data_IF_237530406525
#
_entry.id   IF_237530406525
#
_cell.length_a   1.000
_cell.length_b   1.000
_cell.length_c   1.000
_cell.angle_alpha   90.00
_cell.angle_beta   90.00
_cell.angle_gamma   90.00
#
_symmetry.space_group_name_H-M   'P 1'
#
loop_
_entity.id
_entity.type
_entity.pdbx_description
1 polymer ?
#
# COMPACT_ATOMS: atom_id res chain seq x y z
N UNK A 1 10.31 -0.38 -2.89
CA UNK A 1 11.02 -0.55 -1.54
C UNK A 1 10.75 -1.95 -1.19
N UNK A 2 11.42 -2.37 -0.33
CA UNK A 2 11.22 -3.60 0.39
C UNK A 2 10.29 -2.89 1.65
N UNK A 3 9.28 -3.06 2.03
CA UNK A 3 8.44 -2.95 3.06
C UNK A 3 8.53 -4.01 3.84
N UNK A 4 8.46 -5.15 3.79
CA UNK A 4 9.11 -5.94 4.68
C UNK A 4 9.92 -5.74 5.84
N UNK A 5 11.12 -4.55 5.81
CA UNK A 5 11.84 -3.91 6.37
C UNK A 5 11.21 -2.73 7.30
N UNK A 6 11.57 -3.18 8.55
CA UNK A 6 11.24 -1.68 8.85
C UNK A 6 12.19 -0.75 9.23
N UNK A 7 13.37 -0.26 8.42
CA UNK A 7 13.68 0.39 8.10
C UNK A 7 13.31 1.30 6.80
N UNK A 8 12.80 0.56 6.18
CA UNK A 8 12.35 1.34 4.55
C UNK A 8 11.04 1.71 5.10
N UNK A 9 10.06 1.24 5.71
CA UNK A 9 8.61 1.81 6.40
C UNK A 9 8.74 3.05 7.25
N UNK A 10 9.90 3.32 7.65
CA UNK A 10 10.40 4.24 8.73
C UNK A 10 10.90 5.63 7.99
N UNK A 11 11.51 5.25 6.78
CA UNK A 11 12.02 6.23 6.09
C UNK A 11 10.72 6.58 4.73
N UNK A 12 10.18 5.80 4.38
CA UNK A 12 8.71 6.33 3.70
C UNK A 12 7.88 6.96 4.40
N UNK A 13 7.28 6.61 5.54
CA UNK A 13 6.79 7.62 6.32
C UNK A 13 7.31 8.60 7.04
N UNK A 14 8.73 9.09 6.87
CA UNK A 14 9.43 10.49 7.03
C UNK A 14 9.00 10.81 5.40
N UNK A 15 8.97 10.50 4.30
CA UNK A 15 8.50 11.27 3.49
C UNK A 15 7.51 12.52 3.17
N UNK A 16 6.41 11.76 4.20
CA UNK A 16 4.94 12.73 3.76
C UNK A 16 5.00 13.97 4.93
N UNK A 17 5.96 14.37 5.65
CA UNK A 17 6.52 15.38 6.61
C UNK A 17 6.31 16.67 5.47
N UNK A 18 7.02 16.57 4.58
CA UNK A 18 7.06 17.89 3.46
C UNK A 18 6.15 17.86 2.66
N UNK A 19 5.48 16.68 2.55
CA UNK A 19 4.19 16.19 1.80
C UNK A 19 2.86 17.14 2.90
N UNK A 20 2.75 16.85 4.04
CA UNK A 20 2.06 17.53 4.01
C UNK A 20 1.97 18.41 4.97
N UNK A 21 3.17 19.58 5.06
CA UNK A 21 3.19 20.77 5.10
C UNK A 21 3.04 21.85 4.07
N UNK A 22 2.65 21.02 2.76
CA UNK A 22 1.78 21.85 1.58
C UNK A 22 0.79 21.69 1.60
N UNK A 23 0.02 21.93 3.11
CA UNK A 23 -1.59 21.57 3.11
C UNK A 23 -2.24 20.84 2.40
N UNK A 24 -1.62 19.77 2.29
CA UNK A 24 -2.28 17.85 1.63
C UNK A 24 -2.94 17.66 2.82
N UNK A 25 -4.07 17.53 2.72
CA UNK A 25 -4.96 16.58 3.90
C UNK A 25 -4.97 15.07 3.57
N UNK A 26 -4.71 14.63 2.67
CA UNK A 26 -5.14 13.13 2.40
C UNK A 26 -4.58 12.53 1.38
N UNK A 27 -3.75 11.17 0.97
CA UNK A 27 -2.97 10.74 0.44
C UNK A 27 -3.28 9.75 -0.58
N UNK A 28 -3.52 9.22 -1.77
CA UNK A 28 -3.52 8.18 -2.69
C UNK A 28 -2.12 7.46 -2.70
N UNK A 29 -2.55 6.12 -2.29
CA UNK A 29 -1.65 4.90 -2.56
C UNK A 29 -2.27 3.99 -3.54
N UNK A 30 -1.48 4.45 -4.70
CA UNK A 30 -1.50 3.93 -5.92
C UNK A 30 -0.72 2.55 -6.51
N UNK A 31 -0.83 1.90 -7.76
CA UNK A 31 0.50 0.75 -7.87
C UNK A 31 0.87 0.05 -7.09
N UNK A 32 0.24 -0.48 -6.19
CA UNK A 32 1.41 -0.84 -4.88
C UNK A 32 0.39 -2.39 -4.78
N UNK A 33 0.26 -3.08 -5.83
CA UNK A 33 0.07 -4.76 -5.72
C UNK A 33 1.38 -5.06 -5.84
N UNK A 34 2.42 -4.87 -6.27
CA UNK A 34 2.94 -3.57 -7.23
C UNK A 34 2.77 -3.87 -8.31
N UNK A 35 2.44 -2.86 -8.97
CA UNK A 35 1.85 -2.72 -10.42
C UNK A 35 3.37 -2.49 -11.30
N UNK A 36 3.68 -3.51 -12.41
CA UNK A 36 4.60 -3.44 -13.21
C UNK A 36 4.61 -3.58 -14.24
N UNK A 37 3.96 -2.49 -15.00
CA UNK A 37 3.56 -3.15 -16.24
C UNK A 37 4.06 -4.17 -17.52
N UNK A 38 5.02 -4.02 -17.78
CA UNK A 38 6.40 -4.46 -18.21
C UNK A 38 6.70 -6.16 -17.81
N UNK A 39 6.64 -5.94 -16.39
CA UNK A 39 6.78 -7.56 -15.73
C UNK A 39 5.84 -8.65 -15.98
N UNK A 40 6.48 -9.90 -15.72
CA UNK A 40 5.64 -10.95 -16.08
C UNK A 40 4.93 -10.79 -15.05
N UNK A 41 3.39 -11.23 -15.48
CA UNK A 41 2.36 -11.14 -15.04
C UNK A 41 1.64 -9.83 -14.46
N UNK A 42 1.86 -8.77 -14.55
CA UNK A 42 2.08 -7.07 -14.27
C UNK A 42 2.44 -6.53 -12.62
N UNK A 43 2.86 -7.62 -12.63
CA UNK A 43 3.56 -7.30 -11.04
C UNK A 43 5.01 -7.73 -11.13
N UNK A 44 6.10 -7.06 -9.87
CA UNK A 44 7.21 -7.74 -9.10
C UNK A 44 7.14 -9.22 -9.73
N UNK A 45 8.46 -10.00 -10.22
CA UNK A 45 8.87 -11.06 -10.25
C UNK A 45 8.28 -11.96 -9.05
N UNK A 46 7.73 -13.17 -8.85
CA UNK A 46 7.65 -13.72 -7.79
C UNK A 46 8.98 -14.50 -6.76
N UNK A 47 10.12 -14.42 -7.51
CA UNK A 47 11.36 -15.10 -6.97
C UNK A 47 11.83 -13.89 -6.43
N UNK A 48 11.36 -12.23 -6.38
CA UNK A 48 12.21 -11.71 -6.18
C UNK A 48 12.41 -11.80 -4.42
N UNK A 49 13.35 -11.33 -4.04
CA UNK A 49 13.41 -11.49 -2.40
C UNK A 49 13.35 -10.46 -1.44
N UNK A 50 12.50 -10.65 -0.60
CA UNK A 50 12.12 -9.85 0.82
C UNK A 50 13.22 -9.98 1.51
N UNK A 51 13.56 -8.86 2.37
CA UNK A 51 15.05 -9.41 3.47
C UNK A 51 14.38 -9.61 4.73
N UNK A 52 12.86 -8.95 4.71
CA UNK A 52 12.37 -9.16 6.19
C UNK A 52 13.13 -8.07 7.23
N UNK A 53 12.13 -8.35 8.61
CA UNK A 53 12.87 -7.56 9.88
C UNK A 53 11.84 -7.57 10.78
N UNK A 54 12.17 -7.33 11.89
CA UNK A 54 11.44 -7.73 13.28
C UNK A 54 10.86 -9.00 13.07
N UNK A 55 9.21 -9.02 12.80
CA UNK A 55 8.90 -10.86 13.03
C UNK A 55 8.39 -11.34 11.37
N UNK A 56 8.78 -10.38 10.76
CA UNK A 56 8.69 -10.54 8.94
C UNK A 56 10.04 -11.76 8.53
N UNK A 57 9.62 -12.93 8.07
CA UNK A 57 10.93 -13.71 7.73
C UNK A 57 11.22 -13.34 6.40
N UNK A 58 12.80 -13.76 5.87
CA UNK A 58 13.20 -13.65 4.56
C UNK A 58 12.41 -14.38 3.62
N UNK A 59 11.97 -13.93 2.64
CA UNK A 59 10.75 -14.58 1.79
C UNK A 59 10.68 -14.03 0.20
N UNK A 60 10.26 -14.97 -0.69
CA UNK A 60 10.06 -14.72 -2.02
C UNK A 60 8.92 -12.99 -1.87
N UNK A 61 8.64 -12.67 -3.03
CA UNK A 61 7.05 -11.76 -3.24
C UNK A 61 5.91 -12.67 -3.26
N UNK A 62 6.25 -14.11 -3.95
CA UNK A 62 5.03 -14.53 -4.05
C UNK A 62 4.22 -15.05 -2.74
N UNK A 63 5.31 -14.83 -1.27
CA UNK A 63 5.14 -15.38 -0.35
C UNK A 63 4.69 -13.47 0.24
N UNK A 64 5.29 -12.57 -0.20
CA UNK A 64 4.88 -11.42 0.18
C UNK A 64 3.91 -10.85 -0.69
N UNK A 65 3.23 -10.96 -2.00
CA UNK A 65 3.16 -10.31 -2.88
C UNK A 65 1.59 -9.30 -2.21
N UNK A 66 0.49 -10.47 -1.54
CA UNK A 66 -0.73 -10.13 -1.03
C UNK A 66 -0.40 -8.86 0.12
N UNK A 67 0.56 -8.64 0.80
CA UNK A 67 1.35 -8.23 2.37
C UNK A 67 1.79 -6.66 2.08
N UNK A 68 2.10 -7.14 0.59
CA UNK A 68 3.43 -5.40 0.20
C UNK A 68 2.14 -4.39 0.04
N UNK A 69 1.10 -4.49 -0.27
CA UNK A 69 0.17 -3.00 -0.17
C UNK A 69 0.05 -2.73 0.81
N UNK A 70 -0.24 -3.52 2.11
CA UNK A 70 -0.81 -3.63 3.11
C UNK A 70 0.56 -2.64 4.07
N UNK A 71 1.82 -3.34 3.88
CA UNK A 71 2.75 -2.77 4.67
C UNK A 71 3.26 -1.12 4.18
N UNK A 72 3.18 -0.90 2.80
CA UNK A 72 3.22 0.26 2.08
C UNK A 72 1.73 1.25 3.38
N UNK A 73 0.41 0.92 2.79
CA UNK A 73 -0.42 2.01 3.35
C UNK A 73 -0.05 1.87 5.32
N UNK A 74 0.50 1.07 5.80
CA UNK A 74 0.96 1.41 7.03
C UNK A 74 1.71 2.21 7.54
N UNK A 75 2.83 2.01 6.29
CA UNK A 75 3.85 3.22 6.70
C UNK A 75 3.68 4.44 6.37
N UNK A 76 2.76 4.70 5.21
CA UNK A 76 1.62 5.97 5.05
C UNK A 76 0.90 6.39 5.77
N UNK A 77 0.10 5.88 6.67
CA UNK A 77 -0.25 6.33 7.37
C UNK A 77 0.20 6.40 8.60
N UNK A 78 1.52 5.88 8.99
CA UNK A 78 1.95 6.28 10.28
C UNK A 78 2.70 7.39 9.94
N UNK A 79 2.98 7.94 8.63
CA UNK A 79 3.73 8.89 8.35
C UNK A 79 2.98 10.01 8.49
N UNK A 80 1.61 10.14 8.10
CA UNK A 80 0.68 11.25 8.02
C UNK A 80 0.22 11.18 9.47
N UNK A 81 0.28 10.40 10.21
CA UNK A 81 -0.07 10.47 11.92
C UNK A 81 1.14 11.15 12.81
N UNK A 82 2.29 11.52 11.97
CA UNK A 82 3.49 11.65 12.95
C UNK A 82 3.50 13.29 12.05
N UNK A 83 3.09 13.64 10.84
CA UNK A 83 3.37 14.54 10.41
C UNK A 83 2.21 15.41 10.39
N UNK A 84 1.49 15.05 11.44
CA UNK A 84 -0.11 16.04 11.60
C UNK A 84 -0.90 15.15 12.33
N UNK A 85 -0.36 14.71 14.24
CA UNK A 85 -1.16 14.14 14.62
C UNK A 85 -2.48 14.98 15.95
N UNK A 86 -2.75 15.86 14.77
CA UNK A 86 -3.89 16.59 15.26
C UNK A 86 -4.86 16.52 14.76
N UNK A 87 -5.23 15.75 12.88
CA UNK A 87 -5.82 15.08 11.98
C UNK A 87 -5.73 13.99 12.20
N UNK A 88 -7.18 13.72 11.79
CA UNK A 88 -7.43 11.87 11.42
C UNK A 88 -6.75 11.37 9.79
N UNK A 89 -5.90 10.99 9.60
CA UNK A 89 -5.34 10.27 8.42
C UNK A 89 -6.47 10.51 7.50
N UNK A 90 -6.65 10.88 5.93
CA UNK A 90 -7.30 10.42 5.42
C UNK A 90 -6.38 9.82 4.03
N UNK A 91 -6.33 8.03 4.03
CA UNK A 91 -5.82 7.03 3.15
C UNK A 91 -6.51 6.19 2.16
N UNK A 92 -6.65 6.85 0.43
CA UNK A 92 -6.78 6.00 0.05
C UNK A 92 -5.68 4.87 -0.55
N UNK A 93 -5.91 3.65 -0.98
CA UNK A 93 -5.30 2.90 -1.50
C UNK A 93 -5.75 1.22 -2.60
N UNK A 94 -5.11 1.24 -3.42
CA UNK A 94 -5.77 0.42 -4.26
C UNK A 94 -5.60 -1.35 -4.02
N UNK A 95 -4.07 -1.16 -3.82
CA UNK A 95 -4.00 -2.73 -2.75
C UNK A 95 -4.18 -2.65 -0.90
N UNK A 96 -4.88 -3.93 -1.03
CA UNK A 96 -4.93 -3.94 0.62
C UNK A 96 -5.52 -5.70 0.88
N UNK A 97 -5.60 -5.58 2.34
CA UNK A 97 -5.80 -6.89 2.51
C UNK A 97 -6.64 -6.62 3.61
N UNK A 98 -7.34 -7.85 4.36
CA UNK A 98 -8.25 -7.72 5.09
C UNK A 98 -7.75 -7.49 6.46
N UNK A 99 -8.11 -6.38 7.54
CA UNK A 99 -7.27 -5.63 8.58
C UNK A 99 -6.74 -4.51 7.80
N UNK A 100 -6.59 -4.15 6.68
CA UNK A 100 -6.11 -3.00 5.92
C UNK A 100 -7.07 -1.91 6.15
N UNK A 101 -8.78 -1.87 6.33
CA UNK A 101 -9.31 -0.90 7.06
C UNK A 101 -9.28 -0.25 8.09
N UNK A 102 -8.32 -0.64 8.78
CA UNK A 102 -7.65 0.25 9.78
C UNK A 102 -6.83 1.52 9.65
N UNK A 103 -6.24 1.29 8.22
CA UNK A 103 -5.41 2.31 7.99
C UNK A 103 -5.78 3.38 6.55
N UNK A 104 -6.59 2.18 5.76
CA UNK A 104 -6.77 3.45 4.41
C UNK A 104 -8.26 2.74 4.35
N UNK A 105 -9.08 3.58 3.04
CA UNK A 105 -10.30 3.19 2.69
C UNK A 105 -9.47 2.73 1.04
N UNK A 106 -10.62 2.11 0.33
CA UNK A 106 -10.19 1.21 -0.45
C UNK A 106 -11.18 1.47 -1.86
N UNK A 107 -10.50 1.14 -2.84
CA UNK A 107 -11.57 1.00 -4.32
C UNK A 107 -11.33 0.18 -4.96
N UNK A 108 -11.78 0.04 -6.06
CA UNK A 108 -11.95 -1.49 -6.82
C UNK A 108 -10.72 -1.12 -8.24
N UNK A 109 -10.11 -0.26 -7.91
CA UNK A 109 -9.23 0.04 -9.30
C UNK A 109 -10.06 0.30 -10.77
N UNK A 110 -9.42 0.51 -11.20
CA UNK A 110 -9.78 1.39 -12.90
C UNK A 110 -11.04 0.06 -13.61
N UNK A 111 -12.17 0.15 -12.63
CA UNK A 111 -13.38 -0.85 -13.10
C UNK A 111 -13.50 -0.22 -15.16
N UNK A 112 -14.07 -0.77 -15.50
CA UNK A 112 -14.91 -0.68 -16.94
C UNK A 112 -16.05 -0.54 -16.20
N UNK A 113 -17.65 0.18 -17.38
CA UNK A 113 -18.81 1.02 -17.00
C UNK A 113 -19.39 -0.34 -17.48
N UNK A 114 -19.22 -1.55 -16.73
CA UNK A 114 -19.88 -2.87 -17.41
C UNK A 114 -20.90 -3.29 -16.08
N UNK A 115 -21.80 -4.15 -16.40
CA UNK A 115 -22.69 -4.82 -15.45
C UNK A 115 -21.84 -5.79 -14.69
N UNK A 116 -20.93 -6.61 -15.76
CA UNK A 116 -20.29 -7.62 -14.90
C UNK A 116 -18.68 -6.72 -14.16
N UNK A 117 -18.32 -5.86 -14.43
CA UNK A 117 -17.46 -5.41 -13.64
C UNK A 117 -18.43 -4.86 -12.07
N UNK A 118 -19.42 -3.93 -12.25
CA UNK A 118 -20.05 -3.42 -11.07
C UNK A 118 -20.27 -4.97 -10.09
N UNK A 119 -20.93 -6.27 -10.74
CA UNK A 119 -21.43 -7.15 -10.35
C UNK A 119 -20.00 -7.56 -9.29
N UNK A 120 -18.96 -7.26 -10.19
CA UNK A 120 -17.94 -8.34 -9.24
C UNK A 120 -17.37 -7.67 -8.29
N UNK A 121 -17.78 -6.50 -8.56
CA UNK A 121 -17.36 -5.27 -6.92
C UNK A 121 -18.22 -5.26 -5.84
N UNK A 122 -19.31 -6.42 -5.91
CA UNK A 122 -19.97 -6.49 -4.83
C UNK A 122 -19.16 -7.64 -3.55
N UNK A 123 -18.17 -8.07 -3.87
CA UNK A 123 -17.97 -9.25 -3.06
C UNK A 123 -16.01 -8.44 -2.42
N UNK A 124 -16.26 -7.58 -2.98
CA UNK A 124 -15.01 -7.49 -3.06
C UNK A 124 -15.23 -6.11 -1.85
#
# INVERSE_FOLDING_TARGET
PDFTRPETRTWWSGLYKDFMANGIDGIWNDMNEPSVFDGPGGTMPENNIHLGGGNLPIGSHLMYHNAYGRLMVEASYNGMMAANPGKRPFLLSRSNIIGGQRYAAMWTGDNEATYEHMKLSIPI
#
